data_IF_673596189349
#
_entry.id   IF_673596189349
#
_cell.length_a   1.000
_cell.length_b   1.000
_cell.length_c   1.000
_cell.angle_alpha   90.00
_cell.angle_beta   90.00
_cell.angle_gamma   90.00
#
_symmetry.space_group_name_H-M   'P 1'
#
loop_
_entity.id
_entity.type
_entity.pdbx_description
1 polymer ?
#
# COMPACT_ATOMS: atom_id res chain seq x y z
N UNK A 1 16.31 -10.88 11.88
CA UNK A 1 14.81 -10.03 11.62
C UNK A 1 14.23 -11.09 11.83
N UNK A 2 13.61 -12.09 12.47
CA UNK A 2 12.07 -13.00 12.09
C UNK A 2 11.55 -12.04 11.27
N UNK A 3 10.72 -12.91 9.97
CA UNK A 3 9.49 -12.05 9.17
C UNK A 3 8.42 -11.26 10.06
N UNK A 4 8.21 -10.28 10.15
CA UNK A 4 7.15 -9.28 10.75
C UNK A 4 6.09 -9.33 9.97
N UNK A 5 5.14 -9.93 10.37
CA UNK A 5 3.52 -9.81 8.47
C UNK A 5 3.42 -7.76 9.43
N UNK A 6 4.06 -7.24 8.58
CA UNK A 6 4.02 -5.58 8.25
C UNK A 6 2.45 -5.22 7.69
N UNK A 7 2.14 -6.01 6.58
CA UNK A 7 1.64 -5.65 5.32
C UNK A 7 0.59 -6.82 4.73
N UNK A 8 0.38 -7.79 5.09
CA UNK A 8 -0.12 -9.20 5.32
C UNK A 8 -1.32 -8.98 5.57
N UNK A 9 -2.47 -9.60 5.51
CA UNK A 9 -3.71 -9.92 6.35
C UNK A 9 -4.48 -11.36 6.17
N UNK A 10 -5.09 -11.48 6.85
CA UNK A 10 -5.70 -13.05 7.23
C UNK A 10 -4.41 -14.34 7.56
N UNK A 11 -3.91 -13.97 8.50
CA UNK A 11 -2.33 -14.43 8.89
C UNK A 11 -1.51 -15.15 7.83
N UNK A 12 -1.66 -14.50 6.63
CA UNK A 12 -0.65 -14.55 5.69
C UNK A 12 0.61 -14.17 6.34
N UNK A 13 1.63 -15.04 6.37
CA UNK A 13 3.04 -14.76 6.20
C UNK A 13 3.41 -14.14 5.21
N UNK A 14 3.87 -13.09 5.69
CA UNK A 14 5.03 -12.27 5.02
C UNK A 14 6.60 -12.63 4.63
N UNK A 15 6.95 -12.85 3.62
CA UNK A 15 7.77 -13.52 2.93
C UNK A 15 9.04 -12.06 2.23
N UNK A 16 9.55 -11.81 2.91
CA UNK A 16 11.12 -10.86 2.21
C UNK A 16 12.03 -11.63 1.94
N UNK A 17 12.65 -11.10 0.51
CA UNK A 17 13.87 -11.74 0.06
C UNK A 17 15.32 -12.02 1.43
N UNK A 18 15.20 -11.69 2.16
CA UNK A 18 16.09 -11.43 3.31
C UNK A 18 15.80 -12.72 3.70
N UNK A 19 14.62 -13.33 3.86
CA UNK A 19 14.63 -14.32 4.57
C UNK A 19 14.78 -16.03 3.37
N UNK A 20 15.32 -15.71 2.23
CA UNK A 20 15.74 -16.73 1.79
C UNK A 20 17.33 -16.42 1.24
N UNK A 21 17.96 -17.93 2.15
CA UNK A 21 19.77 -17.59 1.75
C UNK A 21 20.45 -16.78 0.73
N UNK A 22 19.46 -17.58 -0.68
CA UNK A 22 19.88 -17.54 -1.67
C UNK A 22 20.14 -15.94 -2.73
N UNK A 23 18.73 -15.41 -1.26
CA UNK A 23 18.24 -14.09 -2.03
C UNK A 23 19.03 -12.86 -1.49
N UNK A 24 19.72 -13.21 -0.09
CA UNK A 24 20.23 -12.77 0.58
C UNK A 24 21.19 -11.65 0.26
N UNK A 25 22.34 -12.46 -0.66
CA UNK A 25 23.33 -12.16 -0.82
C UNK A 25 23.58 -11.24 -2.18
N UNK A 26 22.59 -10.98 -2.85
CA UNK A 26 21.93 -10.24 -4.23
C UNK A 26 20.65 -9.57 -3.84
N UNK A 27 20.00 -8.82 -2.91
CA UNK A 27 18.90 -8.23 -2.64
C UNK A 27 19.14 -6.83 -2.06
N UNK A 28 18.89 -5.81 -2.21
CA UNK A 28 17.97 -4.80 -1.87
C UNK A 28 16.73 -4.75 -1.27
N UNK A 29 16.80 -5.01 0.49
CA UNK A 29 15.39 -5.00 0.63
C UNK A 29 14.85 -3.21 1.23
N UNK A 30 14.02 -2.85 1.07
CA UNK A 30 13.82 -1.64 1.12
C UNK A 30 12.54 -1.38 2.17
N UNK A 31 12.44 -0.26 2.82
CA UNK A 31 11.28 0.04 4.05
C UNK A 31 11.22 1.33 4.08
N UNK A 32 9.75 1.67 4.62
CA UNK A 32 9.38 3.37 4.40
C UNK A 32 9.30 3.14 5.64
N UNK A 33 9.57 4.29 6.64
CA UNK A 33 8.93 4.77 8.04
C UNK A 33 7.80 5.70 8.11
N UNK A 34 7.73 6.50 6.65
CA UNK A 34 6.56 7.13 6.48
C UNK A 34 4.89 6.67 6.19
N UNK A 35 5.61 5.17 5.24
CA UNK A 35 3.91 3.81 5.35
C UNK A 35 4.18 3.53 6.58
N UNK A 36 5.06 2.99 7.68
CA UNK A 36 4.65 2.23 8.71
C UNK A 36 4.08 2.75 9.54
N UNK A 37 4.74 4.66 10.00
CA UNK A 37 3.91 4.89 10.91
C UNK A 37 3.49 6.34 10.75
N UNK A 38 2.54 5.95 9.50
CA UNK A 38 1.68 7.29 9.18
C UNK A 38 2.02 8.39 8.59
N UNK A 39 3.81 9.08 8.64
CA UNK A 39 3.75 10.31 8.00
C UNK A 39 4.59 9.95 6.79
N UNK A 40 3.86 10.07 5.57
CA UNK A 40 4.50 9.99 4.27
C UNK A 40 5.11 11.36 3.72
N UNK A 41 5.00 12.29 4.85
CA UNK A 41 5.63 13.14 4.55
C UNK A 41 7.06 13.80 5.24
N UNK A 42 7.24 12.68 6.12
CA UNK A 42 8.41 13.12 6.45
C UNK A 42 9.90 11.67 5.77
N UNK A 43 9.33 11.28 4.52
CA UNK A 43 9.92 10.87 3.45
C UNK A 43 11.72 10.35 4.07
N UNK A 44 11.31 9.56 5.29
CA UNK A 44 12.34 8.79 5.69
C UNK A 44 12.29 7.20 5.46
N UNK A 45 13.26 6.29 5.06
CA UNK A 45 13.37 4.76 4.90
C UNK A 45 14.68 4.55 5.34
N UNK A 46 15.11 3.56 4.66
CA UNK A 46 15.73 2.28 4.92
C UNK A 46 15.91 1.21 4.18
N UNK A 47 17.51 0.83 3.72
CA UNK A 47 17.45 -0.33 2.89
C UNK A 47 18.81 -1.07 3.69
N UNK A 48 18.07 -2.55 3.63
CA UNK A 48 19.25 -3.83 4.08
C UNK A 48 19.57 -4.32 3.05
N UNK A 49 21.00 -4.64 2.80
CA UNK A 49 21.63 -5.64 1.51
C UNK A 49 22.60 -6.08 2.00
N UNK A 50 23.43 -6.88 1.86
CA UNK A 50 24.73 -7.52 2.19
C UNK A 50 26.08 -6.97 2.05
N UNK A 51 26.61 -6.82 3.12
CA UNK A 51 27.92 -5.81 2.99
C UNK A 51 28.76 -5.53 1.89
N UNK A 52 28.94 -6.48 0.65
CA UNK A 52 28.99 -6.34 -0.53
C UNK A 52 28.70 -4.62 -1.32
N UNK A 53 26.93 -5.33 -1.60
CA UNK A 53 25.92 -4.59 -2.13
C UNK A 53 26.24 -2.99 -1.56
N UNK A 54 26.12 -3.45 0.11
CA UNK A 54 26.29 -2.02 0.83
C UNK A 54 27.09 -0.86 0.69
N UNK A 55 28.66 -1.76 0.52
CA UNK A 55 29.56 -0.80 0.37
C UNK A 55 29.60 0.34 -0.71
N UNK A 56 28.99 -0.53 -1.89
CA UNK A 56 28.80 0.57 -3.36
C UNK A 56 27.60 1.32 -3.00
N UNK A 57 26.33 0.98 -2.38
CA UNK A 57 25.24 1.78 -1.99
C UNK A 57 25.56 3.13 -1.49
N UNK A 58 26.47 2.58 -0.02
CA UNK A 58 26.75 4.21 0.59
C UNK A 58 27.98 4.98 -0.35
N UNK A 59 28.90 4.52 -0.87
CA UNK A 59 29.36 5.25 -1.73
C UNK A 59 28.68 6.25 -3.06
N UNK A 60 27.57 5.80 -3.28
CA UNK A 60 26.77 7.02 -4.12
C UNK A 60 26.11 7.81 -3.30
N UNK A 61 25.03 7.12 -1.91
CA UNK A 61 24.22 7.75 -1.39
C UNK A 61 24.49 8.47 -0.65
N UNK A 62 26.21 8.84 -0.31
CA UNK A 62 26.80 10.07 0.09
C UNK A 62 26.77 10.88 -1.00
N UNK A 63 26.77 11.33 -1.99
CA UNK A 63 26.62 12.08 -2.95
C UNK A 63 25.03 12.10 -3.53
N UNK A 64 24.41 11.54 -3.53
CA UNK A 64 22.92 11.51 -3.05
C UNK A 64 22.22 12.40 -2.68
N UNK A 65 22.30 12.41 -0.80
CA UNK A 65 21.61 13.16 -0.37
C UNK A 65 22.82 13.33 0.98
N UNK A 66 23.89 12.83 1.20
CA UNK A 66 24.79 12.65 1.92
C UNK A 66 24.13 11.98 3.58
N UNK A 67 23.22 12.38 4.08
CA UNK A 67 22.87 12.08 5.21
C UNK A 67 20.85 12.43 5.16
N UNK A 68 19.77 11.74 6.51
CA UNK A 68 18.55 11.92 6.40
C UNK A 68 18.36 12.81 6.97
N UNK A 69 16.97 13.22 7.47
CA UNK A 69 16.70 13.83 8.23
C UNK A 69 17.09 13.71 9.96
N UNK A 70 18.58 14.22 10.55
CA UNK A 70 18.75 13.97 11.78
C UNK A 70 17.95 14.28 13.34
N UNK A 71 16.85 15.28 13.33
CA UNK A 71 15.31 14.81 14.03
C UNK A 71 14.65 13.84 14.04
N UNK A 72 14.30 13.70 12.71
CA UNK A 72 13.26 12.44 12.37
C UNK A 72 14.10 11.13 12.75
N UNK A 73 15.16 11.26 12.31
CA UNK A 73 16.03 9.50 12.29
C UNK A 73 15.96 9.40 14.46
N UNK A 74 16.19 10.36 14.97
CA UNK A 74 15.81 10.33 16.80
C UNK A 74 14.54 9.57 17.00
N UNK A 75 13.72 10.46 16.58
CA UNK A 75 12.33 10.42 16.85
C UNK A 75 11.52 9.00 16.95
N UNK A 76 12.09 8.40 15.34
CA UNK A 76 11.62 7.66 14.48
C UNK A 76 12.31 5.89 15.68
N UNK A 77 13.70 6.16 16.23
CA UNK A 77 14.37 5.47 16.79
C UNK A 77 13.70 4.94 17.92
N UNK A 78 13.80 6.47 18.83
CA UNK A 78 12.84 6.44 20.18
C UNK A 78 11.82 6.12 20.04
N UNK A 79 10.49 6.30 19.34
CA UNK A 79 9.32 5.72 18.76
C UNK A 79 9.18 4.25 18.50
N UNK A 80 9.96 3.49 18.07
CA UNK A 80 10.14 2.47 17.51
C UNK A 80 10.33 1.48 18.65
N UNK A 81 11.48 2.22 20.12
CA UNK A 81 11.44 0.96 21.10
C UNK A 81 10.41 1.75 22.65
N UNK A 82 9.65 2.69 22.36
CA UNK A 82 8.95 2.60 23.13
C UNK A 82 7.79 2.12 22.50
N UNK A 83 7.22 2.50 21.69
CA UNK A 83 6.14 1.70 21.08
C UNK A 83 6.41 0.47 19.91
N UNK A 84 7.13 -0.85 20.04
CA UNK A 84 7.19 -1.77 19.64
C UNK A 84 5.69 -2.85 19.11
N UNK A 85 4.66 -2.33 19.81
CA UNK A 85 3.22 -3.00 19.41
C UNK A 85 3.02 -1.91 18.28
N UNK A 86 3.30 -0.90 17.84
CA UNK A 86 2.94 -0.38 16.33
C UNK A 86 2.74 -1.50 15.42
N UNK A 87 4.02 -1.82 15.29
CA UNK A 87 4.45 -2.80 14.23
C UNK A 87 3.80 -3.85 14.27
N UNK A 88 3.65 -4.64 15.28
CA UNK A 88 2.61 -6.11 15.64
C UNK A 88 1.51 -6.00 15.32
N UNK A 89 0.61 -4.37 15.52
CA UNK A 89 -0.74 -4.55 15.84
C UNK A 89 -1.19 -3.89 13.92
N UNK A 90 0.00 -3.58 12.98
CA UNK A 90 -0.27 -2.56 11.48
C UNK A 90 -1.03 -3.56 10.79
N UNK A 91 -0.60 -4.98 10.79
CA UNK A 91 -1.35 -6.09 9.66
C UNK A 91 -2.71 -5.69 10.36
N UNK A 92 -3.29 -6.62 11.93
CA UNK A 92 -4.49 -6.05 12.08
C UNK A 92 -5.50 -5.07 11.88
N UNK A 93 -5.03 -3.61 12.38
CA UNK A 93 -4.97 -2.41 11.70
C UNK A 93 -5.59 -2.04 10.77
N UNK A 94 -4.92 -2.39 9.48
CA UNK A 94 -5.07 -2.66 8.07
C UNK A 94 -5.79 -3.37 7.71
N UNK A 95 -5.90 -4.46 7.94
CA UNK A 95 -7.06 -5.88 7.59
C UNK A 95 -8.48 -5.24 8.33
N UNK A 96 -8.63 -4.63 9.41
CA UNK A 96 -9.90 -4.22 9.85
C UNK A 96 -10.49 -3.08 8.68
N UNK A 97 -9.87 -2.34 8.24
CA UNK A 97 -9.79 -1.33 7.08
C UNK A 97 -10.28 -1.86 5.88
N UNK A 98 -9.42 -2.83 5.11
CA UNK A 98 -9.58 -3.71 4.22
C UNK A 98 -11.08 -3.99 4.51
N UNK A 99 -11.45 -4.75 5.65
CA UNK A 99 -12.74 -5.43 5.71
C UNK A 99 -14.09 -4.79 5.74
N UNK A 100 -13.53 -3.34 6.99
CA UNK A 100 -14.95 -2.32 6.83
C UNK A 100 -15.15 -2.19 5.32
N UNK A 101 -14.54 -1.46 4.52
CA UNK A 101 -14.70 -1.14 3.03
C UNK A 101 -15.47 -2.01 1.97
N UNK A 102 -14.69 -3.13 2.40
CA UNK A 102 -15.26 -4.53 1.61
C UNK A 102 -16.90 -4.36 1.87
N UNK A 103 -16.67 -4.61 3.46
CA UNK A 103 -18.69 -4.72 3.53
C UNK A 103 -19.23 -3.54 3.63
N UNK A 104 -18.74 -2.10 3.27
CA UNK A 104 -19.57 -1.36 3.20
C UNK A 104 -20.11 -0.95 1.72
N UNK A 105 -18.96 -2.31 0.77
CA UNK A 105 -19.60 -1.99 -1.14
C UNK A 105 -20.56 -3.42 -1.03
N UNK A 106 -20.60 -4.10 -0.04
CA UNK A 106 -21.19 -5.60 -0.14
C UNK A 106 -22.32 -5.26 -1.43
N UNK A 107 -22.91 -4.30 -0.83
CA UNK A 107 -24.60 -4.52 -1.98
C UNK A 107 -24.39 -3.58 -3.24
N UNK A 108 -23.19 -3.05 -3.69
CA UNK A 108 -22.30 -2.60 -4.87
C UNK A 108 -22.72 -3.04 -5.77
N UNK A 109 -22.55 -2.85 -7.17
CA UNK A 109 -22.59 -3.93 -8.51
C UNK A 109 -21.00 -4.20 -8.77
N UNK A 110 -19.62 -3.68 -8.15
CA UNK A 110 -18.54 -3.82 -7.99
C UNK A 110 -18.18 -5.59 -7.63
N UNK A 111 -17.53 -5.80 -8.42
CA UNK A 111 -16.61 -6.94 -7.89
C UNK A 111 -15.69 -7.18 -7.60
N UNK A 112 -15.15 -8.32 -6.20
CA UNK A 112 -13.38 -7.63 -6.15
C UNK A 112 -13.28 -8.78 -5.55
N UNK A 113 -11.83 -9.09 -5.51
CA UNK A 113 -11.05 -10.25 -4.30
C UNK A 113 -10.45 -9.81 -3.56
N UNK A 114 -10.75 -10.08 -1.75
CA UNK A 114 -9.93 -9.46 -1.24
C UNK A 114 -8.56 -8.95 -1.45
N UNK A 115 -8.43 -7.76 -0.88
CA UNK A 115 -6.61 -7.54 -0.82
C UNK A 115 -6.07 -8.32 0.08
N UNK A 116 -5.24 -9.47 -0.34
CA UNK A 116 -3.67 -9.97 0.61
C UNK A 116 -2.81 -8.93 1.48
N UNK A 117 -2.47 -8.08 0.78
CA UNK A 117 -1.65 -6.85 1.58
C UNK A 117 -1.92 -6.04 1.15
N UNK A 118 -1.24 -4.98 1.19
CA UNK A 118 -1.16 -3.22 1.17
C UNK A 118 -2.02 -2.70 2.02
N UNK A 119 -2.29 -1.57 1.62
CA UNK A 119 -3.66 -0.60 2.13
C UNK A 119 -4.24 -0.25 0.77
N UNK A 120 -4.41 -1.15 -0.05
CA UNK A 120 -5.27 -1.11 -1.69
C UNK A 120 -5.98 -1.84 -1.78
N UNK A 121 -7.31 -2.12 -2.41
CA UNK A 121 -8.15 -2.75 -2.77
C UNK A 121 -8.58 -2.46 -4.16
N UNK A 122 -8.37 -3.31 -4.96
CA UNK A 122 -8.99 -3.32 -6.75
C UNK A 122 -10.20 -3.60 -6.56
N UNK A 123 -11.52 -3.14 -6.96
CA UNK A 123 -12.50 -3.42 -7.91
C UNK A 123 -12.52 -3.55 -9.04
N UNK A 124 -13.46 -4.38 -9.51
CA UNK A 124 -13.60 -4.69 -11.06
C UNK A 124 -15.37 -3.93 -11.64
N UNK A 125 -15.56 -3.72 -12.69
CA UNK A 125 -16.63 -2.43 -13.01
C UNK A 125 -17.04 -3.21 -14.41
N UNK A 126 -16.43 -4.21 -14.68
CA UNK A 126 -16.99 -4.68 -15.86
C UNK A 126 -18.35 -4.71 -16.23
N UNK A 127 -19.16 -4.95 -15.36
CA UNK A 127 -20.51 -5.57 -14.95
C UNK A 127 -21.47 -4.17 -15.24
N UNK A 128 -20.99 -3.34 -14.74
CA UNK A 128 -21.26 -1.95 -14.34
C UNK A 128 -21.13 -0.86 -15.55
N UNK A 129 -20.45 -0.59 -16.26
CA UNK A 129 -20.06 0.34 -17.31
C UNK A 129 -18.69 -0.38 -18.34
N UNK A 130 -18.69 -1.25 -19.32
CA UNK A 130 -17.76 -2.06 -19.89
C UNK A 130 -17.82 -1.37 -20.57
N UNK A 131 -18.23 -0.07 -21.26
CA UNK A 131 -17.88 0.59 -22.59
C UNK A 131 -16.61 1.42 -21.55
N UNK A 132 -16.53 1.93 -20.79
CA UNK A 132 -15.76 2.83 -20.43
C UNK A 132 -14.43 2.08 -20.34
N UNK A 133 -13.31 2.50 -20.54
CA UNK A 133 -12.09 2.20 -20.15
C UNK A 133 -11.44 3.11 -18.60
N UNK A 134 -10.96 2.48 -17.88
CA UNK A 134 -10.88 2.81 -16.48
C UNK A 134 -10.03 3.55 -16.23
N UNK A 135 -9.85 4.61 -17.13
CA UNK A 135 -9.44 6.35 -17.24
C UNK A 135 -10.58 6.55 -16.97
N UNK A 136 -12.00 6.56 -18.27
CA UNK A 136 -13.04 7.41 -17.79
C UNK A 136 -13.82 6.91 -17.02
N UNK A 137 -13.92 5.55 -16.41
CA UNK A 137 -14.13 5.08 -15.28
C UNK A 137 -14.58 5.99 -14.34
N UNK A 138 -13.17 6.66 -13.76
CA UNK A 138 -12.04 7.00 -13.19
C UNK A 138 -12.55 8.62 -13.42
N UNK A 139 -13.10 9.26 -14.14
CA UNK A 139 -13.57 10.44 -14.30
C UNK A 139 -14.73 10.59 -13.96
N UNK A 140 -15.54 9.50 -14.40
CA UNK A 140 -16.62 9.40 -14.35
C UNK A 140 -17.51 9.32 -12.96
N UNK A 141 -16.94 8.45 -12.01
CA UNK A 141 -16.99 8.23 -10.82
C UNK A 141 -16.73 9.89 -9.91
N UNK A 142 -15.73 10.27 -10.31
CA UNK A 142 -15.00 11.53 -9.69
C UNK A 142 -16.35 12.92 -10.02
N UNK A 143 -16.57 12.95 -10.88
CA UNK A 143 -17.45 13.73 -11.42
C UNK A 143 -19.16 13.51 -11.32
N UNK A 144 -19.57 12.24 -11.52
CA UNK A 144 -20.82 11.93 -10.91
C UNK A 144 -21.30 11.69 -9.46
N UNK A 145 -20.26 11.47 -9.04
CA UNK A 145 -20.13 10.27 -7.75
C UNK A 145 -19.62 10.81 -6.59
N UNK A 146 -18.45 11.95 -6.83
CA UNK A 146 -17.84 12.55 -6.24
C UNK A 146 -16.50 11.78 -5.51
N UNK A 147 -16.02 10.83 -6.06
CA UNK A 147 -15.44 9.72 -5.56
C UNK A 147 -14.10 9.30 -6.30
N UNK A 148 -13.06 9.35 -5.74
CA UNK A 148 -11.86 9.19 -6.80
C UNK A 148 -11.04 7.85 -6.58
N UNK A 149 -11.27 7.49 -7.72
CA UNK A 149 -10.30 5.76 -7.84
C UNK A 149 -9.24 6.33 -8.65
N UNK A 150 -7.86 5.49 -8.48
CA UNK A 150 -7.10 5.56 -9.61
C UNK A 150 -7.55 4.21 -10.55
N UNK A 151 -6.84 4.58 -12.08
CA UNK A 151 -7.24 3.63 -13.30
C UNK A 151 -5.94 2.41 -12.61
N UNK A 152 -6.35 1.45 -13.20
CA UNK A 152 -5.11 0.22 -13.05
C UNK A 152 -4.08 0.19 -14.26
N UNK A 153 -4.60 0.82 -15.42
CA UNK A 153 -4.15 0.98 -16.81
C UNK A 153 -2.96 1.75 -16.32
N UNK A 154 -2.75 2.71 -15.60
CA UNK A 154 -1.84 3.33 -15.17
C UNK A 154 -0.40 3.04 -14.68
N UNK A 155 -1.00 1.51 -14.12
CA UNK A 155 0.82 0.80 -14.02
C UNK A 155 1.16 -0.36 -14.77
N UNK A 156 0.57 -0.22 -15.77
CA UNK A 156 0.98 -0.79 -17.05
C UNK A 156 1.50 -0.26 -18.31
N UNK A 157 2.55 -0.75 -18.88
CA UNK A 157 2.84 -0.02 -19.96
C UNK A 157 2.63 -0.02 -21.07
N UNK A 158 1.73 -1.02 -21.23
CA UNK A 158 0.80 -1.23 -22.49
C UNK A 158 -0.64 -1.94 -21.46
N UNK A 159 -1.59 -1.69 -21.39
CA UNK A 159 -2.54 -2.02 -20.86
C UNK A 159 -3.67 -3.10 -21.48
N UNK A 160 -3.82 -4.25 -21.08
CA UNK A 160 -4.81 -5.04 -21.79
C UNK A 160 -6.33 -4.39 -22.04
N UNK A 161 -6.80 -4.46 -23.45
CA UNK A 161 -7.41 -3.94 -23.86
C UNK A 161 -8.85 -3.75 -23.19
N UNK A 162 -9.26 -5.03 -22.03
CA UNK A 162 -10.17 -5.58 -21.43
C UNK A 162 -9.88 -5.48 -19.73
N UNK A 163 -9.08 -4.61 -19.75
CA UNK A 163 -9.22 -4.13 -18.07
C UNK A 163 -9.97 -3.01 -17.65
N UNK A 164 -10.45 -3.59 -16.80
CA UNK A 164 -11.48 -3.20 -15.86
C UNK A 164 -11.33 -3.04 -14.58
N UNK A 165 -9.95 -2.63 -14.14
CA UNK A 165 -10.03 -2.37 -12.78
C UNK A 165 -9.28 -0.91 -11.96
N UNK A 166 -10.49 -0.99 -11.07
CA UNK A 166 -9.95 0.60 -10.26
C UNK A 166 -9.22 0.16 -8.89
N UNK A 167 -8.67 1.26 -8.66
CA UNK A 167 -7.73 1.00 -7.11
C UNK A 167 -8.56 1.91 -6.62
N UNK A 168 -8.28 1.27 -5.20
CA UNK A 168 -9.02 2.38 -3.76
C UNK A 168 -8.21 2.47 -2.90
N UNK A 169 -7.78 3.13 -1.98
CA UNK A 169 -7.10 2.94 -1.11
C UNK A 169 -8.26 3.11 0.23
N UNK A 170 -7.81 2.24 1.37
CA UNK A 170 -8.82 2.28 2.46
C UNK A 170 -7.67 2.73 3.83
N UNK A 171 -6.80 3.44 3.54
CA UNK A 171 -5.71 3.73 4.43
C UNK A 171 -6.68 5.15 4.84
N UNK A 172 -8.15 5.28 5.53
CA UNK A 172 -8.59 6.85 5.52
C UNK A 172 -9.34 6.09 7.32
N UNK A 173 -9.92 7.45 7.25
CA UNK A 173 -10.99 7.24 8.81
C UNK A 173 -12.14 6.59 8.43
N UNK A 174 -13.02 5.96 9.34
CA UNK A 174 -13.51 4.52 9.08
C UNK A 174 -15.26 5.64 8.54
N UNK A 175 -15.39 6.96 8.60
CA UNK A 175 -16.59 7.38 8.02
C UNK A 175 -16.44 7.44 7.19
N UNK A 176 -14.84 7.79 6.65
CA UNK A 176 -14.69 7.94 5.14
C UNK A 176 -14.63 5.84 4.24
N UNK A 177 -14.40 5.47 4.99
CA UNK A 177 -14.60 4.01 4.15
C UNK A 177 -16.26 3.52 3.93
N UNK A 178 -17.34 4.00 5.08
CA UNK A 178 -18.16 3.82 5.28
C UNK A 178 -19.50 4.45 3.91
N UNK A 179 -18.81 5.96 4.30
CA UNK A 179 -19.22 6.89 3.00
C UNK A 179 -18.80 6.39 1.96
N UNK A 180 -18.10 5.75 1.29
CA UNK A 180 -17.46 5.47 0.06
C UNK A 180 -18.11 4.39 -0.44
N UNK A 181 -18.64 3.34 0.58
CA UNK A 181 -19.67 2.43 0.66
C UNK A 181 -21.08 2.90 -0.15
N UNK A 182 -21.33 3.95 0.68
CA UNK A 182 -22.48 4.47 -0.01
C UNK A 182 -22.81 4.89 -0.77
N UNK A 183 -21.69 5.88 -1.47
CA UNK A 183 -21.46 5.92 -3.01
C UNK A 183 -21.25 5.29 -3.87
N UNK A 184 -20.57 4.15 -3.86
CA UNK A 184 -20.01 3.10 -4.80
C UNK A 184 -21.33 1.98 -4.84
N UNK A 185 -22.39 2.23 -3.97
CA UNK A 185 -23.37 1.18 -4.15
C UNK A 185 -24.25 1.91 -5.16
N UNK A 186 -24.83 3.30 -5.02
CA UNK A 186 -25.44 4.02 -6.04
C UNK A 186 -24.67 4.02 -8.03
N UNK A 187 -23.61 3.65 -7.92
CA UNK A 187 -22.71 3.57 -9.11
C UNK A 187 -23.22 2.32 -9.94
#
# INVERSE_FOLDING_TARGET
>A
MKSTNIWFFDGVQHYSAWSFPELRERSFVIGSFGKTFHVTGWKTGFCIAAPALMKMFRQIYQFASFCGVTPVQVALAEYMQLHPEHIRELSSFYQKKRDLFNSSIEMSHFKWTPSQGTYFQNLDYSEIRPELDDLSMCHFLAEQHGIVAIPVSAFYQHPPTDLRLLRFCFAKKEQTLIQAGQILSKV
#
